data_IF_138706489281
#
_entry.id   IF_138706489281
#
_cell.length_a   1.000
_cell.length_b   1.000
_cell.length_c   1.000
_cell.angle_alpha   90.00
_cell.angle_beta   90.00
_cell.angle_gamma   90.00
#
_symmetry.space_group_name_H-M   'P 1'
#
loop_
_entity.id
_entity.type
_entity.pdbx_description
1 polymer ?
#
# COMPACT_ATOMS: atom_id res chain seq x y z
N UNK A 1 -5.96 -17.00 1.82
CA UNK A 1 -5.49 -15.75 0.73
C UNK A 1 -4.82 -15.12 1.45
N UNK A 2 -3.73 -14.68 0.06
CA UNK A 2 -2.44 -14.39 0.66
C UNK A 2 -2.40 -12.78 0.67
N UNK A 3 -1.83 -12.03 1.33
CA UNK A 3 -1.80 -10.98 1.63
C UNK A 3 -2.01 -9.87 0.38
N UNK A 4 -2.78 -8.91 -0.12
CA UNK A 4 -2.89 -8.33 -1.18
C UNK A 4 -1.87 -7.02 -0.83
N UNK A 5 -0.89 -7.05 -2.38
CA UNK A 5 -0.19 -6.46 -2.32
C UNK A 5 -0.84 -4.84 -2.51
N UNK A 6 -1.09 -4.41 -1.76
CA UNK A 6 -1.66 -2.65 -2.57
C UNK A 6 -0.99 -1.66 -2.37
N UNK A 7 -1.16 -0.24 -2.46
CA UNK A 7 -0.52 0.70 -2.56
C UNK A 7 -1.50 1.66 -1.70
N UNK A 8 -0.23 2.79 -0.55
CA UNK A 8 -1.00 3.32 0.31
C UNK A 8 -0.74 4.69 -0.13
N UNK A 9 -1.95 5.43 -0.27
CA UNK A 9 -1.58 6.96 -0.52
C UNK A 9 -0.61 7.39 1.03
N UNK A 10 0.34 8.21 0.67
CA UNK A 10 1.40 9.10 1.91
C UNK A 10 0.34 9.94 2.18
N UNK A 11 -0.24 10.64 1.17
CA UNK A 11 -0.66 12.10 1.57
C UNK A 11 -2.56 12.00 2.01
N UNK A 12 -3.52 10.94 1.70
CA UNK A 12 -4.46 10.99 1.83
C UNK A 12 -4.41 9.62 2.91
N UNK A 13 -3.65 8.51 3.38
CA UNK A 13 -3.70 7.43 3.77
C UNK A 13 -4.46 6.22 3.31
N UNK A 14 -4.99 6.55 2.15
CA UNK A 14 -6.25 5.48 1.72
C UNK A 14 -5.25 4.62 1.08
N UNK A 15 -6.24 3.35 0.53
CA UNK A 15 -5.55 2.38 -0.05
C UNK A 15 -5.65 2.24 -1.40
N UNK A 16 -4.63 2.20 -2.23
CA UNK A 16 -5.11 2.60 -3.98
C UNK A 16 -4.13 1.17 -4.76
N UNK A 17 -4.72 0.82 -5.86
CA UNK A 17 -4.37 0.07 -6.76
C UNK A 17 -2.73 0.03 -7.44
N UNK A 18 -2.08 -1.06 -7.63
CA UNK A 18 -0.98 -1.12 -8.16
C UNK A 18 -0.45 -0.44 -9.19
N UNK A 19 -1.47 -0.23 -10.44
CA UNK A 19 -1.31 0.78 -11.48
C UNK A 19 -1.27 2.09 -10.42
N UNK A 20 -1.79 2.67 -9.39
CA UNK A 20 -1.62 3.72 -9.11
C UNK A 20 -0.75 4.24 -8.39
N UNK A 21 0.10 3.21 -8.07
CA UNK A 21 1.37 3.38 -7.01
C UNK A 21 2.41 3.29 -8.27
N UNK A 22 2.26 2.41 -9.42
CA UNK A 22 2.55 2.70 -10.69
C UNK A 22 3.49 4.15 -11.38
N UNK A 23 1.72 4.76 -11.35
CA UNK A 23 1.69 5.91 -11.80
C UNK A 23 1.98 6.98 -10.94
N UNK A 24 2.22 6.99 -9.81
CA UNK A 24 2.44 7.99 -8.79
C UNK A 24 3.01 7.49 -7.37
N UNK A 25 4.59 7.35 -7.85
CA UNK A 25 5.63 6.09 -7.04
C UNK A 25 6.05 7.59 -5.77
N UNK A 26 6.00 8.60 -6.44
CA UNK A 26 6.44 9.57 -5.41
C UNK A 26 5.76 9.78 -4.23
N UNK A 27 4.13 9.55 -4.23
CA UNK A 27 3.14 9.92 -3.39
C UNK A 27 2.27 8.73 -2.86
N UNK A 28 2.77 7.40 -3.47
CA UNK A 28 2.23 6.25 -2.98
C UNK A 28 3.49 5.10 -2.22
N UNK A 29 3.11 4.41 -1.28
CA UNK A 29 3.77 3.37 -0.86
C UNK A 29 3.11 1.78 -1.18
N UNK A 30 4.15 0.98 -1.08
CA UNK A 30 3.67 -0.25 -1.41
C UNK A 30 3.64 -1.03 -0.42
N UNK A 31 2.42 -1.14 0.62
CA UNK A 31 1.98 -1.86 1.31
C UNK A 31 1.77 -3.17 1.62
N UNK A 32 2.81 -4.30 1.51
CA UNK A 32 2.27 -5.74 1.64
C UNK A 32 1.08 -5.76 2.93
N UNK A 33 -0.31 -6.25 2.74
CA UNK A 33 -1.41 -6.39 4.18
C UNK A 33 -1.24 -7.79 4.29
N UNK A 34 0.29 -8.45 3.81
CA UNK A 34 0.64 -10.06 4.95
C UNK A 34 1.89 -9.65 5.20
N UNK A 35 1.26 -9.83 7.00
CA UNK A 35 1.81 -10.07 8.02
C UNK A 35 2.60 -9.13 8.85
N UNK A 36 2.10 -7.22 8.48
CA UNK A 36 2.84 -6.03 9.26
C UNK A 36 1.79 -6.32 10.50
N UNK A 37 0.80 -6.98 11.07
CA UNK A 37 0.58 -6.84 11.97
C UNK A 37 1.61 -7.13 13.28
N UNK A 38 2.53 -6.12 13.38
CA UNK A 38 3.73 -6.11 14.51
C UNK A 38 3.12 -5.30 15.02
N UNK A 39 1.54 -5.69 16.39
CA UNK A 39 1.66 -5.27 17.10
C UNK A 39 2.89 -5.01 18.49
N UNK A 40 2.69 -3.79 18.65
CA UNK A 40 2.70 -3.20 20.06
C UNK A 40 3.68 -2.20 19.62
#
# INVERSE_FOLDING_TARGET
>A
MAGAKRGRSASTGRFVKQSTVKRHPSTTVNESTGKSGKKK
#
